data_IF_462375916408
#
_entry.id   IF_462375916408
#
_cell.length_a   1.000
_cell.length_b   1.000
_cell.length_c   1.000
_cell.angle_alpha   90.00
_cell.angle_beta   90.00
_cell.angle_gamma   90.00
#
_symmetry.space_group_name_H-M   'P 1'
#
loop_
_entity.id
_entity.type
_entity.pdbx_description
1 polymer ?
#
# COMPACT_ATOMS: atom_id res chain seq x y z
N UNK A 1 -1.57 -36.11 -42.57
CA UNK A 1 -2.40 -35.19 -41.78
C UNK A 1 -1.25 -34.08 -41.40
N UNK A 2 -0.99 -33.26 -42.39
CA UNK A 2 -0.18 -31.68 -42.04
C UNK A 2 -1.37 -30.53 -41.55
N UNK A 3 -0.73 -30.27 -40.18
CA UNK A 3 -1.30 -29.50 -39.91
C UNK A 3 -1.12 -27.64 -40.74
N UNK A 4 -1.73 -27.42 -40.91
CA UNK A 4 -1.98 -26.51 -41.67
C UNK A 4 -2.26 -25.10 -40.95
N UNK A 5 -1.88 -25.20 -39.61
CA UNK A 5 -2.09 -23.91 -38.76
C UNK A 5 -1.53 -22.78 -39.01
N UNK A 6 -2.13 -22.27 -39.74
CA UNK A 6 -1.69 -20.28 -39.91
C UNK A 6 -2.04 -19.99 -38.28
N UNK A 7 -0.81 -19.44 -38.43
CA UNK A 7 -0.39 -18.43 -36.73
C UNK A 7 -1.39 -16.95 -36.86
N UNK A 8 -2.28 -17.31 -36.39
CA UNK A 8 -3.09 -16.02 -36.28
C UNK A 8 -3.11 -15.12 -34.89
N UNK A 9 -2.02 -14.04 -35.56
CA UNK A 9 -2.06 -12.77 -34.39
C UNK A 9 -3.45 -13.40 -34.08
N UNK A 10 -3.37 -12.54 -31.98
CA UNK A 10 -4.46 -12.50 -31.64
C UNK A 10 -4.87 -10.95 -31.98
N UNK A 11 -6.12 -10.41 -31.87
CA UNK A 11 -6.82 -9.47 -31.94
C UNK A 11 -6.38 -8.64 -30.85
N UNK A 12 -5.36 -7.22 -30.50
CA UNK A 12 -5.20 -6.86 -29.62
C UNK A 12 -6.84 -6.60 -28.41
N UNK A 13 -6.76 -7.15 -27.27
CA UNK A 13 -7.76 -6.74 -26.30
C UNK A 13 -7.61 -5.61 -25.76
N UNK A 14 -8.74 -5.23 -24.53
CA UNK A 14 -8.75 -3.76 -23.96
C UNK A 14 -8.05 -4.55 -22.63
N UNK A 15 -6.88 -3.72 -22.49
CA UNK A 15 -5.61 -3.88 -21.45
C UNK A 15 -6.41 -2.93 -20.16
N UNK A 16 -6.42 -3.66 -18.84
CA UNK A 16 -6.79 -3.08 -17.99
C UNK A 16 -5.31 -3.04 -17.16
N UNK A 17 -5.19 -1.76 -16.45
CA UNK A 17 -4.32 -1.90 -14.87
C UNK A 17 -4.85 -2.59 -13.80
N UNK A 18 -4.00 -2.71 -13.16
CA UNK A 18 -4.20 -3.56 -11.63
C UNK A 18 -3.82 -2.98 -10.57
N UNK A 19 -4.97 -2.84 -9.68
CA UNK A 19 -4.92 -2.50 -8.33
C UNK A 19 -5.15 -3.82 -7.39
N UNK A 20 -3.94 -3.89 -6.71
CA UNK A 20 -3.96 -5.43 -5.51
C UNK A 20 -3.51 -4.71 -4.61
N UNK A 21 -4.48 -5.30 -3.26
CA UNK A 21 -4.36 -5.23 -1.76
C UNK A 21 -3.93 -6.13 -1.01
N UNK A 22 -3.30 -6.65 -0.61
CA UNK A 22 -2.94 -7.22 -0.08
C UNK A 22 -2.81 -7.05 1.98
N UNK A 23 -2.64 -7.97 2.40
CA UNK A 23 -2.41 -7.91 3.89
C UNK A 23 -1.25 -6.84 4.59
N UNK A 24 0.20 -7.08 3.67
CA UNK A 24 1.23 -6.69 4.01
C UNK A 24 1.45 -5.59 2.99
N UNK A 25 1.48 -5.63 1.73
CA UNK A 25 1.54 -4.27 0.96
C UNK A 25 0.44 -4.09 -0.48
N UNK A 26 0.47 -2.89 -0.94
CA UNK A 26 -0.35 -2.89 -2.06
C UNK A 26 0.34 -2.62 -3.79
N UNK A 27 -0.17 -2.85 -4.76
CA UNK A 27 0.64 -3.28 -5.82
C UNK A 27 -0.33 -2.47 -6.86
N UNK A 28 0.19 -1.45 -7.49
CA UNK A 28 -0.81 -0.85 -8.70
C UNK A 28 0.59 -1.43 -10.02
N UNK A 29 0.00 -2.00 -11.49
CA UNK A 29 0.25 -1.82 -12.16
C UNK A 29 -0.69 -1.65 -13.67
N UNK A 30 -0.04 -1.01 -14.38
CA UNK A 30 -0.52 -0.51 -15.84
C UNK A 30 0.40 0.17 -17.37
N UNK A 31 -0.26 0.08 -18.11
CA UNK A 31 0.51 0.60 -19.37
C UNK A 31 0.46 2.27 -19.62
N UNK A 32 1.54 2.94 -19.46
CA UNK A 32 1.75 4.54 -19.10
C UNK A 32 1.47 5.27 -20.58
N UNK A 33 0.47 6.06 -20.44
CA UNK A 33 0.64 7.09 -21.94
C UNK A 33 1.81 7.33 -22.50
N UNK A 34 2.87 7.60 -21.72
CA UNK A 34 3.88 8.07 -22.08
C UNK A 34 5.31 7.05 -21.15
N UNK A 35 6.36 6.54 -22.35
CA UNK A 35 7.74 5.92 -21.49
C UNK A 35 8.22 6.37 -19.87
N UNK A 36 8.06 4.99 -19.49
CA UNK A 36 8.62 4.69 -17.36
C UNK A 36 10.07 5.59 -17.94
N UNK A 37 9.58 7.09 -17.07
CA UNK A 37 10.54 7.69 -16.51
C UNK A 37 12.02 7.14 -15.52
N UNK A 38 11.45 6.46 -14.74
CA UNK A 38 12.33 5.13 -14.00
C UNK A 38 12.49 4.16 -14.40
N UNK A 39 13.57 3.76 -15.05
CA UNK A 39 14.09 2.21 -15.03
C UNK A 39 13.71 1.12 -14.23
N UNK A 40 13.44 1.44 -12.55
CA UNK A 40 13.22 0.23 -11.71
C UNK A 40 12.19 -0.15 -11.42
N UNK A 41 10.86 0.98 -11.93
CA UNK A 41 9.65 0.60 -12.03
C UNK A 41 9.16 0.45 -13.49
N UNK A 42 9.79 0.42 -14.63
CA UNK A 42 9.89 -0.16 -15.79
C UNK A 42 9.99 -1.87 -16.05
N UNK A 43 8.86 -2.48 -16.08
CA UNK A 43 8.53 -4.20 -17.01
C UNK A 43 8.35 -4.31 -18.00
N UNK A 44 8.85 -4.72 -18.90
CA UNK A 44 9.06 -4.88 -19.89
C UNK A 44 9.38 -6.63 -20.52
N UNK A 45 7.78 -6.59 -21.26
CA UNK A 45 7.46 -7.86 -21.84
C UNK A 45 6.96 -8.15 -23.20
N UNK A 46 6.99 -9.37 -23.40
CA UNK A 46 6.85 -10.02 -25.02
C UNK A 46 5.24 -10.90 -24.68
N UNK A 47 3.94 -10.73 -25.11
CA UNK A 47 2.83 -11.60 -24.98
C UNK A 47 2.50 -11.49 -26.06
N UNK A 48 2.35 -13.07 -27.02
CA UNK A 48 1.35 -13.17 -27.75
C UNK A 48 2.04 -12.32 -29.39
N UNK A 49 3.43 -12.13 -29.21
CA UNK A 49 3.95 -11.44 -30.04
C UNK A 49 3.92 -9.74 -29.79
N UNK A 50 3.00 -9.10 -29.42
CA UNK A 50 2.68 -8.19 -28.80
C UNK A 50 3.60 -7.43 -27.93
N UNK A 51 4.71 -6.52 -27.78
CA UNK A 51 5.89 -5.71 -26.70
C UNK A 51 5.04 -4.58 -25.76
N UNK A 52 5.36 -4.82 -24.33
CA UNK A 52 4.55 -3.60 -23.63
C UNK A 52 5.68 -3.23 -22.91
N UNK A 53 5.45 -2.19 -22.56
CA UNK A 53 6.27 -1.42 -21.31
C UNK A 53 5.46 -1.07 -20.16
N UNK A 54 5.42 -1.94 -19.05
CA UNK A 54 4.52 -1.59 -18.37
C UNK A 54 5.26 -0.68 -16.97
N UNK A 55 4.16 0.48 -16.40
CA UNK A 55 4.70 0.95 -14.58
C UNK A 55 3.76 -0.22 -13.81
N UNK A 56 5.43 -1.16 -12.97
CA UNK A 56 4.55 -1.38 -11.66
C UNK A 56 5.55 -0.79 -10.43
N UNK A 57 4.51 -0.79 -9.04
CA UNK A 57 5.47 -0.57 -8.04
C UNK A 57 4.24 -1.23 -6.95
N UNK A 58 5.24 -1.88 -6.36
CA UNK A 58 4.71 -2.34 -4.49
C UNK A 58 5.34 -1.67 -3.81
N UNK A 59 4.01 -0.97 -3.13
CA UNK A 59 3.97 -0.03 -1.78
C UNK A 59 4.38 -1.27 -0.31
N UNK A 60 5.15 -1.77 -0.41
CA UNK A 60 5.37 -2.70 0.92
C UNK A 60 5.09 -2.04 2.11
N UNK A 61 4.53 -2.52 3.27
CA UNK A 61 3.95 -1.92 4.56
C UNK A 61 2.79 -1.10 4.56
N UNK A 62 2.60 -1.04 3.32
CA UNK A 62 0.92 -0.39 2.62
C UNK A 62 0.06 -1.20 2.26
N UNK A 63 0.16 -2.58 2.86
CA UNK A 63 -1.37 -3.62 2.51
C UNK A 63 -2.07 -2.63 3.79
N UNK A 64 -2.93 -3.40 3.80
CA UNK A 64 -4.41 -3.19 4.95
C UNK A 64 -3.77 -3.55 6.56
N UNK A 65 -3.18 -4.62 6.65
CA UNK A 65 -3.04 -4.85 7.99
C UNK A 65 -1.78 -3.89 8.96
N UNK A 66 -0.69 -4.30 7.76
CA UNK A 66 0.54 -3.18 8.00
C UNK A 66 0.22 -1.85 7.99
N UNK A 67 -0.49 -1.47 6.75
CA UNK A 67 -0.92 -0.15 7.19
C UNK A 67 -1.83 0.24 8.46
N UNK A 68 -2.71 -0.38 9.07
CA UNK A 68 -2.99 -0.46 9.89
C UNK A 68 -2.55 -0.35 11.83
N UNK A 69 -1.63 -1.51 11.51
CA UNK A 69 -0.48 -1.30 12.32
C UNK A 69 0.43 -0.07 13.10
N UNK A 70 0.67 0.36 11.42
CA UNK A 70 1.51 1.89 11.12
C UNK A 70 0.59 2.60 11.88
N UNK A 71 -0.76 2.70 11.44
CA UNK A 71 -1.29 3.67 12.53
C UNK A 71 -1.77 3.36 14.39
N UNK A 72 -2.02 2.62 14.42
CA UNK A 72 -2.05 2.06 15.86
C UNK A 72 -0.46 2.19 16.44
N UNK A 73 0.79 2.27 16.18
CA UNK A 73 1.92 2.88 16.73
C UNK A 73 1.84 3.38 16.58
N UNK A 74 1.56 4.55 15.93
CA UNK A 74 1.40 6.27 15.99
C UNK A 74 0.40 6.56 17.01
N UNK A 75 -0.85 6.27 16.96
CA UNK A 75 -1.88 6.12 18.06
C UNK A 75 -1.28 6.19 19.79
N UNK A 76 0.22 4.78 20.04
CA UNK A 76 0.54 4.76 20.88
C UNK A 76 1.69 4.88 21.25
N UNK A 77 2.56 5.87 20.12
CA UNK A 77 3.49 6.97 20.50
C UNK A 77 2.92 8.12 21.00
N UNK A 78 1.90 8.80 20.50
CA UNK A 78 1.27 10.02 21.12
C UNK A 78 0.47 10.00 21.82
N UNK A 79 -0.17 8.89 22.61
CA UNK A 79 -1.04 8.46 23.85
C UNK A 79 -0.25 8.85 25.01
N UNK A 80 0.89 8.97 25.11
CA UNK A 80 1.79 9.52 26.12
C UNK A 80 2.13 7.94 26.78
N UNK A 81 1.55 7.86 28.54
CA UNK A 81 1.43 6.77 29.62
C UNK A 81 0.39 5.90 29.50
N UNK A 82 -0.56 6.66 28.82
CA UNK A 82 -1.99 6.04 28.90
C UNK A 82 -2.04 4.59 28.47
N UNK A 83 -2.31 3.47 29.30
CA UNK A 83 -2.74 2.43 28.54
C UNK A 83 -3.70 1.94 27.74
N UNK A 84 -4.62 3.04 27.70
CA UNK A 84 -6.01 2.84 26.86
C UNK A 84 -5.85 4.05 25.63
N UNK A 85 -6.33 3.77 24.49
CA UNK A 85 -6.16 4.72 23.76
C UNK A 85 -7.43 4.62 22.66
N UNK A 86 -7.86 5.84 22.32
CA UNK A 86 -8.50 5.86 21.24
C UNK A 86 -8.61 5.39 19.77
N UNK A 87 -9.17 4.76 18.97
CA UNK A 87 -9.06 4.26 18.43
C UNK A 87 -9.99 4.70 16.77
N UNK A 88 -9.97 6.09 16.36
CA UNK A 88 -11.00 6.70 15.80
C UNK A 88 -11.74 5.95 14.32
N UNK A 89 -11.13 4.43 13.64
CA UNK A 89 -11.01 3.85 12.68
C UNK A 89 -11.98 2.32 12.92
N UNK A 90 -11.97 2.52 14.34
CA UNK A 90 -12.83 1.23 15.23
C UNK A 90 -13.69 1.60 15.94
N UNK A 91 -15.05 0.73 15.27
CA UNK A 91 -16.32 1.35 15.73
C UNK A 91 -16.50 1.39 17.35
N UNK A 92 -17.29 2.40 17.72
CA UNK A 92 -17.90 2.40 19.30
C UNK A 92 -18.37 0.66 19.57
N UNK A 93 -17.96 0.75 21.02
CA UNK A 93 -17.67 -0.37 21.80
C UNK A 93 -17.10 -1.97 21.28
N UNK A 94 -16.35 -1.56 20.20
CA UNK A 94 -15.17 -2.63 19.80
C UNK A 94 -14.10 -2.25 20.89
N UNK A 95 -12.91 -3.12 20.84
CA UNK A 95 -12.19 -2.83 22.69
C UNK A 95 -10.90 -4.11 21.29
N UNK A 96 -9.74 -3.60 21.51
CA UNK A 96 -9.01 -4.61 20.94
C UNK A 96 -7.58 -4.62 22.01
N UNK A 97 -7.18 -5.64 22.56
CA UNK A 97 -5.88 -5.57 23.42
C UNK A 97 -5.32 -6.41 22.95
N UNK A 98 -3.75 -5.82 22.87
CA UNK A 98 -2.38 -6.37 22.02
C UNK A 98 -1.16 -6.40 23.27
N UNK A 99 -0.77 -7.26 23.42
CA UNK A 99 0.71 -7.36 23.88
C UNK A 99 1.59 -6.04 23.17
N UNK A 100 2.39 -5.21 23.51
CA UNK A 100 3.53 -4.53 23.30
C UNK A 100 4.83 -5.23 22.03
N UNK A 101 4.54 -6.69 22.61
CA UNK A 101 5.60 -7.24 21.36
C UNK A 101 4.71 -7.05 19.99
N UNK A 102 3.49 -7.83 20.25
CA UNK A 102 2.37 -8.27 19.28
C UNK A 102 2.11 -6.76 18.40
N UNK A 103 2.29 -5.84 18.88
CA UNK A 103 1.91 -4.34 18.21
C UNK A 103 3.21 -4.26 17.54
N UNK A 104 4.02 -4.10 18.22
CA UNK A 104 5.46 -3.88 17.65
C UNK A 104 6.14 -5.48 16.64
N UNK A 105 6.04 -6.47 16.30
CA UNK A 105 5.86 -7.58 15.74
C UNK A 105 5.90 -7.30 14.51
N UNK A 106 6.48 -6.60 13.59
CA UNK A 106 6.57 -5.91 12.22
C UNK A 106 7.71 -4.97 11.93
N UNK A 107 8.30 -5.61 10.56
CA UNK A 107 9.32 -4.80 10.48
C UNK A 107 8.86 -3.22 9.70
N UNK A 108 7.31 -3.27 9.64
CA UNK A 108 6.60 -1.90 9.07
C UNK A 108 6.63 -0.79 10.47
N UNK A 109 7.25 -0.98 11.52
CA UNK A 109 7.13 0.02 12.70
C UNK A 109 8.58 -0.30 13.62
N UNK A 110 8.96 1.28 13.64
CA UNK A 110 10.18 1.05 14.40
C UNK A 110 10.08 0.61 16.18
N UNK A 111 10.35 -0.51 15.88
CA UNK A 111 10.25 -1.28 17.99
C UNK A 111 10.75 -0.17 18.63
N UNK A 112 10.65 0.46 19.80
CA UNK A 112 11.00 1.25 20.85
C UNK A 112 12.31 0.14 21.43
N UNK A 113 13.64 1.14 21.96
CA UNK A 113 14.80 0.54 22.35
C UNK A 113 14.32 0.07 23.50
N UNK A 114 13.54 0.17 24.39
CA UNK A 114 13.44 -0.08 25.96
C UNK A 114 12.03 -0.28 25.89
N UNK A 115 11.62 -1.18 26.05
CA UNK A 115 9.88 -1.70 26.31
C UNK A 115 9.82 -2.77 27.10
N UNK A 116 8.71 -2.89 27.68
CA UNK A 116 8.34 -4.22 28.21
C UNK A 116 7.19 -5.05 27.35
N UNK A 117 7.89 -6.07 26.39
CA UNK A 117 7.03 -7.10 25.68
C UNK A 117 5.84 -7.60 26.48
N UNK A 118 5.42 -7.86 27.58
CA UNK A 118 4.56 -8.62 28.13
C UNK A 118 3.59 -7.20 28.37
N UNK A 119 4.23 -6.10 28.37
CA UNK A 119 2.84 -4.56 28.67
C UNK A 119 2.01 -4.75 27.59
N UNK A 120 0.77 -4.28 28.23
CA UNK A 120 -0.93 -4.42 27.11
C UNK A 120 -1.01 -2.99 27.11
N UNK A 121 -1.74 -3.15 25.79
CA UNK A 121 -2.51 -1.76 25.55
C UNK A 121 -3.84 -2.02 25.03
N UNK A 122 -4.86 -1.38 25.50
CA UNK A 122 -6.31 -1.45 25.01
C UNK A 122 -6.62 -0.65 23.91
N UNK A 123 -6.82 -0.96 22.85
CA UNK A 123 -7.59 0.25 21.91
C UNK A 123 -8.96 0.48 21.87
N UNK A 124 -9.59 1.50 22.24
CA UNK A 124 -11.04 1.58 22.36
C UNK A 124 -11.52 2.37 21.29
N UNK A 125 -12.82 2.28 20.34
CA UNK A 125 -13.22 2.54 19.22
C UNK A 125 -13.66 3.77 19.41
N UNK A 126 -13.89 4.73 18.70
CA UNK A 126 -14.84 5.83 18.88
C UNK A 126 -15.57 6.44 17.31
N UNK A 127 -15.61 5.13 16.63
CA UNK A 127 -16.35 5.68 15.38
C UNK A 127 -16.20 6.83 14.81
N UNK A 128 -14.65 7.59 14.85
CA UNK A 128 -14.85 9.06 13.82
C UNK A 128 -13.94 8.70 12.76
N UNK A 129 -14.87 8.64 11.49
CA UNK A 129 -14.38 8.49 10.48
C UNK A 129 -13.18 9.70 9.71
N UNK A 130 -13.83 10.66 9.90
CA UNK A 130 -13.08 12.27 9.43
C UNK A 130 -11.63 11.90 10.09
N UNK A 131 -11.51 12.11 11.74
CA UNK A 131 -10.45 11.83 12.54
C UNK A 131 -9.51 10.33 11.65
N UNK A 132 -10.10 9.00 11.45
CA UNK A 132 -9.38 8.30 10.95
C UNK A 132 -9.00 8.61 9.70
N UNK A 133 -9.36 9.23 8.64
CA UNK A 133 -9.17 9.66 7.53
C UNK A 133 -7.70 10.17 7.20
N UNK A 134 -7.73 11.53 8.45
CA UNK A 134 -6.89 12.38 8.42
C UNK A 134 -5.27 11.82 9.20
N UNK A 135 -5.60 10.78 10.44
CA UNK A 135 -4.72 9.94 10.39
C UNK A 135 -3.79 8.75 9.80
N UNK A 136 -4.85 8.34 8.86
CA UNK A 136 -4.16 7.83 7.66
C UNK A 136 -3.32 8.21 6.64
N UNK A 137 -3.90 9.71 6.72
CA UNK A 137 -3.30 10.47 5.60
C UNK A 137 -1.73 10.67 6.24
N UNK A 138 -1.57 10.95 7.95
CA UNK A 138 0.04 11.27 8.34
C UNK A 138 0.63 9.80 8.02
N UNK A 139 0.08 8.92 7.53
CA UNK A 139 1.14 7.53 7.81
C UNK A 139 1.63 7.46 6.33
N UNK A 140 0.83 8.53 5.13
CA UNK A 140 1.35 8.41 3.32
C UNK A 140 1.87 10.09 3.42
N UNK A 141 3.11 9.79 3.05
CA UNK A 141 4.18 11.03 2.86
C UNK A 141 3.83 11.14 1.12
N UNK A 142 2.84 12.47 0.84
CA UNK A 142 2.75 12.62 -0.52
C UNK A 142 3.79 14.30 -0.56
N UNK A 143 4.41 14.46 0.00
CA UNK A 143 5.87 15.94 -0.10
C UNK A 143 6.72 15.56 -0.52
N UNK A 144 7.40 14.58 -0.19
CA UNK A 144 8.23 13.11 -0.70
C UNK A 144 8.21 13.37 -2.56
N UNK A 145 9.11 14.19 -3.90
CA UNK A 145 9.04 13.38 -4.84
C UNK A 145 10.13 13.55 -5.62
N UNK A 146 10.83 13.03 -5.92
CA UNK A 146 12.09 13.80 -7.12
C UNK A 146 11.48 13.73 -8.65
N UNK A 147 10.70 13.07 -8.92
CA UNK A 147 9.84 13.09 -10.01
C UNK A 147 8.50 14.02 -10.35
N UNK A 148 8.76 15.17 -9.67
CA UNK A 148 7.22 15.99 -9.27
C UNK A 148 6.63 16.33 -10.64
N UNK A 149 5.61 16.53 -11.17
CA UNK A 149 4.52 15.98 -10.43
C UNK A 149 4.59 14.43 -10.44
N UNK A 150 4.93 13.30 -10.98
CA UNK A 150 4.81 12.12 -11.15
C UNK A 150 5.57 11.65 -9.80
N UNK A 151 4.16 11.32 -8.91
CA UNK A 151 5.04 10.53 -7.88
C UNK A 151 3.61 9.72 -7.14
N UNK A 152 3.88 8.82 -6.71
CA UNK A 152 2.33 8.22 -5.68
C UNK A 152 3.21 8.95 -4.50
N UNK A 153 3.07 7.76 -3.45
CA UNK A 153 3.26 8.49 -1.91
C UNK A 153 5.21 7.86 -1.83
N UNK A 154 5.46 8.71 -0.81
CA UNK A 154 6.76 8.09 -0.07
C UNK A 154 7.80 8.51 -0.76
N UNK A 155 8.07 9.00 -1.93
CA UNK A 155 8.79 9.73 -3.38
C UNK A 155 8.72 8.47 -3.95
N UNK A 156 7.74 7.61 -4.21
CA UNK A 156 7.97 6.57 -5.29
C UNK A 156 7.72 7.69 -6.16
N UNK A 157 8.04 7.43 -7.67
CA UNK A 157 7.84 7.80 -8.81
C UNK A 157 6.31 6.42 -9.88
N UNK A 158 5.37 7.23 -9.86
CA UNK A 158 4.48 6.96 -10.22
C UNK A 158 3.80 7.86 -11.74
N UNK A 159 3.81 7.37 -13.10
CA UNK A 159 3.46 8.15 -14.25
C UNK A 159 2.39 8.18 -13.69
N UNK A 160 1.77 9.31 -14.29
CA UNK A 160 -0.37 9.52 -14.63
C UNK A 160 -0.81 8.43 -14.89
N UNK A 161 -1.91 7.71 -14.38
CA UNK A 161 -2.48 6.80 -14.76
C UNK A 161 -3.11 6.91 -15.63
N UNK A 162 -3.69 5.77 -16.18
CA UNK A 162 -3.90 5.70 -18.11
C UNK A 162 -4.83 4.02 -18.06
N UNK A 163 -5.74 4.64 -18.74
CA UNK A 163 -6.57 3.43 -19.16
C UNK A 163 -7.68 3.27 -18.27
N UNK A 164 -8.27 2.17 -17.59
CA UNK A 164 -9.19 1.23 -17.06
C UNK A 164 -8.69 0.61 -15.82
N UNK A 165 -9.08 0.23 -14.70
CA UNK A 165 -8.45 -0.27 -13.66
C UNK A 165 -9.30 -1.37 -13.50
N UNK A 166 -8.87 -2.85 -12.93
CA UNK A 166 -9.62 -3.59 -12.12
C UNK A 166 -8.82 -3.80 -10.41
#
# INVERSE_FOLDING_TARGET
HTFEGQWIHPKTGKILGALDLGGSSTQIAFTPAEPVKNPDSAFNLQLYGYKYELYTHSYLCYGKDQALRQLQVYLHKTAGSSPVISHPCYHVGYSLNLTLDDLYNSPCVVKPSNFNPKATVLFSGTSNSSLCLSLMENIVNLSDCAYSPDCGFNGAYQPPVNGEFF
#
